data_IF_832066121063
#
_entry.id   IF_832066121063
#
_cell.length_a   1.000
_cell.length_b   1.000
_cell.length_c   1.000
_cell.angle_alpha   90.00
_cell.angle_beta   90.00
_cell.angle_gamma   90.00
#
_symmetry.space_group_name_H-M   'P 1'
#
loop_
_entity.id
_entity.type
_entity.pdbx_description
1 polymer ?
#
# COMPACT_ATOMS: atom_id res chain seq x y z
N UNK A 1 -4.47 -0.03 1.73
CA UNK A 1 -4.90 1.32 1.45
C UNK A 1 -5.81 1.56 2.20
N UNK A 2 -6.22 3.17 2.46
CA UNK A 2 -7.56 3.96 2.86
C UNK A 2 -7.32 5.38 2.15
N UNK A 3 -8.20 5.76 1.24
CA UNK A 3 -8.09 7.08 0.49
C UNK A 3 -9.27 7.06 0.78
N UNK A 4 -9.40 8.92 1.23
CA UNK A 4 -10.70 9.90 1.12
C UNK A 4 -10.76 10.89 0.49
N UNK A 5 -11.41 11.96 0.33
CA UNK A 5 -11.04 13.22 -0.94
C UNK A 5 -10.14 13.93 0.03
N UNK A 6 -9.70 14.20 1.14
CA UNK A 6 -8.29 15.00 1.89
C UNK A 6 -7.51 14.03 2.69
N UNK A 7 -7.71 13.14 2.60
CA UNK A 7 -7.04 12.20 3.47
C UNK A 7 -6.66 10.93 2.81
N UNK A 8 -5.76 10.11 3.45
CA UNK A 8 -5.04 8.42 3.04
C UNK A 8 -4.19 8.20 3.94
N UNK A 9 -4.63 6.47 4.07
CA UNK A 9 -3.33 5.91 5.26
C UNK A 9 -3.05 4.65 4.10
N UNK A 10 -1.93 4.31 4.50
CA UNK A 10 -0.66 3.34 3.67
C UNK A 10 -0.92 2.71 5.30
N UNK A 11 -1.40 1.31 5.75
CA UNK A 11 -1.39 0.44 6.48
C UNK A 11 -0.89 -0.83 6.36
N UNK A 12 0.06 -1.44 7.14
CA UNK A 12 1.08 -2.75 7.04
C UNK A 12 0.13 -3.44 8.29
N UNK A 13 -0.77 -4.68 8.14
CA UNK A 13 -1.11 -5.53 9.34
C UNK A 13 -0.23 -6.44 9.48
N UNK A 14 -0.15 -7.13 10.19
CA UNK A 14 0.64 -8.19 10.18
C UNK A 14 0.27 -8.64 12.11
N UNK A 15 -0.24 -10.15 12.00
CA UNK A 15 -0.35 -10.97 12.97
C UNK A 15 1.12 -11.91 12.86
N UNK A 16 1.73 -11.95 14.15
CA UNK A 16 2.65 -12.60 14.64
C UNK A 16 2.45 -13.45 15.92
N UNK A 17 3.39 -13.95 16.58
CA UNK A 17 3.57 -13.77 18.41
C UNK A 17 4.15 -12.70 18.45
N UNK A 18 4.62 -13.03 20.26
CA UNK A 18 5.36 -11.49 20.93
C UNK A 18 6.81 -11.51 20.52
N UNK A 19 7.02 -12.68 20.48
CA UNK A 19 8.68 -13.37 20.32
C UNK A 19 9.41 -12.74 19.03
N UNK A 20 8.40 -13.14 18.18
CA UNK A 20 8.96 -12.76 16.83
C UNK A 20 8.58 -11.11 15.97
N UNK A 21 7.79 -10.37 16.86
CA UNK A 21 7.40 -8.87 16.77
C UNK A 21 8.34 -8.09 16.62
N UNK A 22 9.38 -7.61 16.93
CA UNK A 22 10.75 -7.05 16.80
C UNK A 22 11.33 -7.41 15.19
N UNK A 23 11.15 -8.85 15.05
CA UNK A 23 11.90 -9.55 13.34
C UNK A 23 11.15 -8.65 12.30
N UNK A 24 9.04 -8.57 12.53
CA UNK A 24 8.22 -8.17 11.76
C UNK A 24 8.69 -6.90 11.19
N UNK A 25 9.06 -6.17 12.63
CA UNK A 25 8.65 -4.76 12.53
C UNK A 25 9.97 -4.44 11.70
N UNK A 26 11.29 -4.86 11.81
CA UNK A 26 12.77 -4.77 11.29
C UNK A 26 12.47 -5.15 9.83
N UNK A 27 11.73 -5.98 9.33
CA UNK A 27 11.59 -6.82 8.08
C UNK A 27 10.62 -5.54 6.94
N UNK A 28 9.34 -4.92 8.07
CA UNK A 28 8.08 -3.83 7.54
C UNK A 28 9.32 -2.75 7.30
N UNK A 29 10.20 -2.50 8.01
CA UNK A 29 11.03 -1.16 7.96
C UNK A 29 12.33 -1.39 6.54
N UNK A 30 12.69 -2.53 6.76
CA UNK A 30 13.81 -3.10 5.58
C UNK A 30 13.30 -2.66 4.37
N UNK A 31 11.76 -3.15 4.01
CA UNK A 31 11.03 -2.71 3.02
C UNK A 31 11.03 -1.69 2.49
N UNK A 32 10.76 -0.98 3.21
CA UNK A 32 10.39 0.84 3.08
C UNK A 32 11.34 1.14 2.88
N UNK A 33 12.67 0.95 3.26
CA UNK A 33 14.29 1.06 2.85
C UNK A 33 14.79 0.97 1.39
N UNK A 34 13.88 -0.23 1.28
CA UNK A 34 14.54 -1.25 -0.12
C UNK A 34 13.78 -0.39 -1.06
N UNK A 35 12.50 0.37 -1.21
CA UNK A 35 11.69 0.53 -1.92
C UNK A 35 12.16 1.95 -2.26
N UNK A 36 13.10 3.19 -1.00
CA UNK A 36 13.24 4.09 -1.02
C UNK A 36 14.31 4.34 -1.68
N UNK A 37 16.04 3.62 -1.25
CA UNK A 37 16.91 3.96 -1.81
C UNK A 37 17.02 2.83 -3.52
N UNK A 38 16.39 2.03 -3.26
CA UNK A 38 16.73 1.28 -4.34
C UNK A 38 15.64 0.90 -5.66
N UNK A 39 14.37 1.46 -5.26
CA UNK A 39 13.39 0.91 -5.87
C UNK A 39 12.73 -0.19 -6.19
N UNK A 40 11.71 -0.39 -6.65
CA UNK A 40 10.97 -1.77 -7.53
C UNK A 40 11.74 -2.30 -8.27
N UNK A 41 12.07 -3.63 -8.22
CA UNK A 41 12.70 -4.17 -9.64
C UNK A 41 11.21 -4.52 -10.79
N UNK A 42 11.68 -4.35 -12.23
CA UNK A 42 10.93 -4.36 -13.58
C UNK A 42 10.00 -5.56 -12.96
N UNK A 43 10.63 -6.60 -12.85
CA UNK A 43 9.77 -7.64 -12.91
C UNK A 43 8.57 -7.95 -11.82
N UNK A 44 8.87 -7.53 -10.46
CA UNK A 44 8.46 -7.07 -8.91
C UNK A 44 7.17 -6.36 -10.01
N UNK A 45 7.45 -5.29 -10.36
CA UNK A 45 6.28 -3.97 -10.78
C UNK A 45 5.31 -4.74 -11.40
N UNK A 46 5.86 -5.30 -12.83
CA UNK A 46 5.46 -6.57 -13.70
C UNK A 46 4.23 -7.24 -13.09
N UNK A 47 4.42 -7.88 -12.03
CA UNK A 47 3.66 -9.02 -11.45
C UNK A 47 2.76 -8.11 -10.15
N UNK A 48 2.97 -7.13 -9.99
CA UNK A 48 2.18 -6.29 -8.92
C UNK A 48 1.01 -5.80 -9.99
N UNK A 49 1.29 -5.44 -11.48
CA UNK A 49 0.18 -4.99 -12.56
C UNK A 49 -0.19 -6.02 -12.86
N UNK A 50 0.20 -7.01 -12.97
CA UNK A 50 -0.81 -8.35 -13.46
C UNK A 50 -1.78 -8.60 -12.52
N UNK A 51 -1.26 -9.01 -10.94
CA UNK A 51 -2.13 -9.03 -10.20
C UNK A 51 -3.20 -8.03 -10.00
N UNK A 52 -2.85 -6.74 -9.98
CA UNK A 52 -3.92 -5.83 -9.54
C UNK A 52 -4.52 -5.61 -10.61
N UNK A 53 -4.64 -5.93 -12.32
CA UNK A 53 -5.68 -6.03 -13.20
C UNK A 53 -6.23 -6.91 -13.00
N UNK A 54 -6.09 -8.56 -12.71
CA UNK A 54 -6.85 -9.71 -12.73
C UNK A 54 -7.46 -9.29 -11.28
N UNK A 55 -6.78 -8.39 -10.35
CA UNK A 55 -8.07 -8.64 -9.10
C UNK A 55 -9.29 -7.43 -9.28
N UNK A 56 -8.93 -6.60 -10.08
CA UNK A 56 -9.75 -5.30 -10.87
C UNK A 56 -10.89 -6.35 -11.22
N UNK A 57 -10.60 -6.93 -12.50
CA UNK A 57 -11.45 -7.84 -13.06
C UNK A 57 -12.83 -8.50 -12.37
N UNK A 58 -11.86 -9.20 -11.61
CA UNK A 58 -12.88 -10.31 -10.70
C UNK A 58 -13.48 -9.89 -9.98
N UNK A 59 -12.72 -8.80 -9.26
CA UNK A 59 -14.08 -7.73 -8.57
C UNK A 59 -15.41 -6.82 -9.16
N UNK A 60 -15.02 -6.72 -10.40
CA UNK A 60 -16.67 -6.56 -11.29
C UNK A 60 -17.47 -7.28 -11.83
N UNK A 61 -16.83 -8.34 -11.21
CA UNK A 61 -18.11 -9.69 -11.79
C UNK A 61 -19.25 -9.47 -10.86
N UNK A 62 -19.08 -9.10 -9.02
CA UNK A 62 -19.63 -9.09 -8.43
C UNK A 62 -20.76 -7.66 -8.79
N UNK A 63 -22.05 -8.15 -8.69
CA UNK A 63 -22.81 -6.93 -9.22
C UNK A 63 -23.07 -5.55 -7.84
N UNK A 64 -22.55 -6.25 -6.56
CA UNK A 64 -22.54 -4.95 -5.06
C UNK A 64 -21.10 -4.61 -5.29
N UNK A 65 -20.19 -5.02 -6.43
CA UNK A 65 -18.92 -4.59 -5.75
C UNK A 65 -18.61 -3.52 -7.22
N UNK A 66 -19.83 -3.76 -8.24
CA UNK A 66 -19.88 -2.78 -9.28
C UNK A 66 -20.71 -1.65 -8.67
N UNK A 67 -21.19 -1.96 -8.31
CA UNK A 67 -22.54 -0.83 -7.63
C UNK A 67 -21.57 -0.17 -7.17
N UNK A 68 -20.86 -0.22 -6.02
CA UNK A 68 -20.32 0.32 -4.96
C UNK A 68 -18.79 1.14 -5.54
N UNK A 69 -18.43 0.42 -6.74
CA UNK A 69 -17.30 1.54 -7.74
C UNK A 69 -17.97 2.25 -8.73
N UNK A 70 -18.86 2.62 -9.19
CA UNK A 70 -19.55 3.34 -10.12
C UNK A 70 -19.85 4.91 -9.08
N UNK A 71 -20.82 4.34 -7.49
CA UNK A 71 -21.35 5.28 -6.88
C UNK A 71 -19.86 6.15 -6.17
N UNK A 72 -18.58 4.83 -6.03
CA UNK A 72 -17.11 5.62 -5.78
C UNK A 72 -17.06 6.86 -6.68
N UNK A 73 -17.10 6.70 -8.19
CA UNK A 73 -16.60 6.84 -9.20
C UNK A 73 -17.33 8.36 -9.31
N UNK A 74 -18.43 8.26 -9.05
CA UNK A 74 -19.08 9.66 -9.33
C UNK A 74 -19.15 10.36 -7.93
N UNK A 75 -18.95 9.79 -6.80
CA UNK A 75 -18.69 10.57 -5.73
C UNK A 75 -17.09 11.15 -5.41
N UNK A 76 -16.12 10.80 -5.58
CA UNK A 76 -14.92 11.11 -5.88
C UNK A 76 -14.81 12.12 -7.32
N UNK A 77 -14.80 11.37 -8.43
CA UNK A 77 -14.51 12.13 -9.88
C UNK A 77 -15.29 12.73 -10.29
N UNK A 78 -16.70 12.48 -10.28
CA UNK A 78 -17.66 12.94 -10.61
C UNK A 78 -17.60 12.33 -12.55
N UNK A 79 -17.54 11.20 -12.75
CA UNK A 79 -17.13 10.49 -13.72
C UNK A 79 -17.20 9.08 -13.85
N UNK A 80 -16.97 8.04 -14.60
CA UNK A 80 -17.05 7.34 -14.90
C UNK A 80 -16.06 6.65 -15.82
N UNK A 81 -15.24 5.64 -15.14
CA UNK A 81 -13.63 5.08 -16.07
C UNK A 81 -14.68 3.70 -16.70
N UNK A 82 -13.99 3.74 -17.92
CA UNK A 82 -14.21 2.39 -18.31
C UNK A 82 -12.74 1.40 -18.08
N UNK A 83 -13.59 0.16 -18.13
CA UNK A 83 -12.17 -1.03 -17.60
C UNK A 83 -11.15 -1.11 -18.65
N UNK A 84 -10.76 -0.28 -19.93
CA UNK A 84 -9.86 -0.22 -20.56
C UNK A 84 -9.00 1.54 -19.82
N UNK A 85 -9.67 2.21 -19.46
CA UNK A 85 -9.03 3.36 -18.92
C UNK A 85 -8.65 3.07 -17.47
N UNK A 86 -9.00 2.07 -17.02
CA UNK A 86 -8.47 1.58 -15.72
C UNK A 86 -7.56 0.83 -15.87
N UNK A 87 -7.33 -0.18 -16.61
CA UNK A 87 -6.64 -0.70 -17.19
C UNK A 87 -5.19 -0.36 -17.34
N UNK A 88 -5.44 0.81 -18.12
CA UNK A 88 -4.35 1.25 -19.00
C UNK A 88 -3.19 2.13 -17.88
N UNK A 89 -4.37 2.76 -16.75
CA UNK A 89 -3.50 3.62 -15.91
C UNK A 89 -2.88 3.15 -14.71
N UNK A 90 -3.21 1.47 -14.23
CA UNK A 90 -2.31 0.86 -14.09
C UNK A 90 -1.00 0.12 -14.99
N UNK A 91 -0.78 0.12 -16.30
CA UNK A 91 -0.30 -0.18 -17.45
C UNK A 91 0.74 0.81 -17.24
N UNK A 92 0.55 2.31 -16.92
CA UNK A 92 1.50 3.72 -16.96
C UNK A 92 2.15 3.67 -16.04
N UNK A 93 1.35 3.24 -14.66
CA UNK A 93 2.81 3.48 -13.26
C UNK A 93 4.02 2.60 -13.96
N UNK A 94 4.74 3.85 -13.76
CA UNK A 94 6.73 3.37 -14.07
C UNK A 94 6.98 3.23 -12.64
N UNK A 95 8.07 2.08 -12.11
CA UNK A 95 9.13 2.17 -11.17
C UNK A 95 9.71 3.43 -10.44
N UNK A 96 9.90 4.49 -11.48
CA UNK A 96 10.07 5.89 -10.46
C UNK A 96 9.31 6.49 -10.06
N UNK A 97 7.90 6.40 -10.48
CA UNK A 97 6.62 7.37 -10.58
C UNK A 97 6.84 6.59 -8.73
N UNK A 98 6.73 5.12 -8.48
CA UNK A 98 6.55 4.52 -6.71
C UNK A 98 7.72 4.84 -6.01
N UNK A 99 8.81 5.05 -6.45
CA UNK A 99 9.97 5.47 -5.88
C UNK A 99 10.04 6.55 -5.38
N UNK A 100 9.41 7.38 -6.33
CA UNK A 100 9.45 9.09 -5.71
C UNK A 100 8.37 9.19 -4.79
N UNK A 101 6.81 8.08 -5.05
CA UNK A 101 6.07 8.79 -3.75
C UNK A 101 6.71 7.65 -2.40
N UNK A 102 7.28 6.87 -2.69
CA UNK A 102 7.68 6.22 -1.71
C UNK A 102 8.82 7.52 -0.59
N UNK A 103 9.42 7.87 -1.10
CA UNK A 103 10.56 8.94 -0.81
C UNK A 103 9.74 10.11 -0.14
N UNK A 104 8.75 10.23 -0.80
CA UNK A 104 7.73 11.28 -0.25
C UNK A 104 6.96 11.20 1.22
N UNK A 105 6.65 9.81 1.09
CA UNK A 105 5.27 9.27 2.07
C UNK A 105 6.38 8.29 2.85
N UNK A 106 7.43 7.69 3.32
CA UNK A 106 7.88 6.77 4.29
C UNK A 106 9.09 7.31 4.63
N UNK A 107 8.82 8.32 5.57
CA UNK A 107 9.73 8.91 6.14
C UNK A 107 9.43 8.57 7.50
N UNK A 108 10.39 8.65 8.91
CA UNK A 108 10.61 8.01 9.85
C UNK A 108 9.31 8.82 11.01
N UNK A 109 9.40 10.00 10.40
CA UNK A 109 8.55 10.97 11.48
C UNK A 109 6.85 10.76 10.80
N UNK A 110 6.44 10.56 9.72
CA UNK A 110 4.92 9.76 9.70
C UNK A 110 4.38 8.37 9.37
N UNK A 111 5.70 7.47 10.65
CA UNK A 111 5.10 6.23 10.86
C UNK A 111 4.63 6.31 12.30
N UNK A 112 3.41 5.67 12.42
CA UNK A 112 2.74 5.14 13.66
C UNK A 112 2.66 3.60 13.89
N UNK A 113 3.44 3.39 15.16
CA UNK A 113 2.43 1.60 15.42
C UNK A 113 1.74 1.77 16.02
N UNK A 114 1.06 0.79 16.36
CA UNK A 114 -0.04 0.19 17.08
C UNK A 114 0.07 -1.70 17.05
N UNK A 115 0.62 -1.69 18.05
CA UNK A 115 0.71 -3.10 18.85
C UNK A 115 -0.33 -3.43 19.81
N UNK A 116 -1.29 -4.61 19.63
CA UNK A 116 -1.86 -4.98 20.27
C UNK A 116 -1.67 -6.69 20.85
N UNK A 117 -1.11 -7.12 22.05
CA UNK A 117 -1.15 -8.10 22.92
C UNK A 117 -0.27 -8.80 23.96
N UNK A 118 0.49 -9.82 24.26
CA UNK A 118 1.19 -9.71 25.48
C UNK A 118 2.31 -9.01 24.94
N UNK A 119 2.57 -7.90 24.84
CA UNK A 119 4.10 -7.60 24.39
C UNK A 119 4.59 -6.42 25.80
N UNK A 120 4.51 -7.36 26.56
CA UNK A 120 5.35 -6.63 27.38
C UNK A 120 7.11 -6.61 27.32
N UNK A 121 7.33 -5.57 27.12
CA UNK A 121 9.01 -5.08 26.45
C UNK A 121 9.25 -4.86 25.73
N UNK A 122 8.38 -4.83 24.82
CA UNK A 122 8.37 -4.55 23.07
C UNK A 122 8.35 -2.96 23.31
N UNK A 123 9.48 -1.93 23.51
CA UNK A 123 9.31 -0.37 23.06
C UNK A 123 10.35 -0.42 22.15
N UNK A 124 9.58 -0.28 20.71
CA UNK A 124 10.48 0.49 19.26
C UNK A 124 10.36 1.64 19.50
N UNK A 125 11.58 2.45 19.60
CA UNK A 125 11.93 4.14 19.35
C UNK A 125 11.96 4.05 18.38
N UNK A 126 12.21 5.67 18.08
CA UNK A 126 12.27 6.08 16.56
C UNK A 126 13.51 5.45 15.81
N UNK A 127 14.73 5.13 16.29
CA UNK A 127 15.69 4.99 15.76
C UNK A 127 15.91 3.50 15.05
N UNK A 128 14.66 2.57 15.57
CA UNK A 128 13.93 1.13 14.95
C UNK A 128 13.15 1.46 13.67
N UNK A 129 12.68 3.05 13.24
CA UNK A 129 11.62 3.38 12.41
C UNK A 129 12.22 3.86 11.16
N UNK A 130 13.50 4.50 11.59
CA UNK A 130 14.62 5.16 10.64
C UNK A 130 14.50 4.21 9.33
N UNK A 131 14.33 5.22 8.26
CA UNK A 131 14.31 5.18 6.99
C UNK A 131 15.13 6.33 6.29
#
# INVERSE_FOLDING_TARGET
LTSYRDAGCLAVYAGTSADSLPKVLDSIVQEFRSIVNDGIPAEELRRAKDNLKGSLMLSLESTSSRMANLARQQLYYRRFFTMDEMLESIERVEASTVQELARTYFRSEAISIAALGPIEGFHPDRAHLAI
#
